data_IF_615744254267
#
_entry.id   IF_615744254267
#
_cell.length_a   1.000
_cell.length_b   1.000
_cell.length_c   1.000
_cell.angle_alpha   90.00
_cell.angle_beta   90.00
_cell.angle_gamma   90.00
#
_symmetry.space_group_name_H-M   'P 1'
#
loop_
_entity.id
_entity.type
_entity.pdbx_description
1 polymer ?
#
# COMPACT_ATOMS: atom_id res chain seq x y z
N UNK A 1 4.83 1.49 7.48
CA UNK A 1 5.51 1.05 8.56
C UNK A 1 6.30 0.12 7.72
N UNK A 2 7.55 0.50 7.97
CA UNK A 2 8.89 -1.24 7.60
C UNK A 2 9.10 -2.03 9.09
N UNK A 3 8.50 -3.01 8.81
CA UNK A 3 8.73 -3.94 9.79
C UNK A 3 10.41 -4.30 9.80
N UNK A 4 10.62 -4.07 11.71
CA UNK A 4 12.08 -5.04 12.09
C UNK A 4 11.53 -6.22 12.79
N UNK A 5 11.72 -7.56 12.39
CA UNK A 5 11.29 -8.48 12.70
C UNK A 5 11.55 -8.96 14.04
N UNK A 6 12.92 -9.22 14.00
CA UNK A 6 13.79 -8.92 15.47
C UNK A 6 13.28 -7.92 16.45
N UNK A 7 13.19 -6.94 16.18
CA UNK A 7 12.41 -6.48 17.12
C UNK A 7 11.00 -6.38 17.60
N UNK A 8 9.93 -6.52 16.68
CA UNK A 8 8.85 -6.73 16.72
C UNK A 8 8.65 -8.02 17.57
N UNK A 9 9.66 -9.41 17.12
CA UNK A 9 9.42 -10.48 18.06
C UNK A 9 9.94 -10.21 19.47
N UNK A 10 10.79 -9.69 20.07
CA UNK A 10 11.22 -9.12 21.13
C UNK A 10 10.18 -8.53 21.70
N UNK A 11 9.74 -7.53 21.38
CA UNK A 11 8.46 -6.84 21.98
C UNK A 11 7.25 -7.61 22.23
N UNK A 12 6.95 -8.37 21.47
CA UNK A 12 5.68 -9.17 21.78
C UNK A 12 5.91 -11.10 22.57
N UNK A 13 7.02 -10.74 22.84
CA UNK A 13 7.66 -12.08 23.19
C UNK A 13 7.19 -13.36 22.62
N UNK A 14 7.27 -13.71 21.26
CA UNK A 14 6.83 -14.44 20.40
C UNK A 14 8.69 -15.51 20.18
N UNK A 15 8.41 -16.78 20.30
CA UNK A 15 9.79 -17.47 20.42
C UNK A 15 10.54 -17.74 19.00
N UNK A 16 9.44 -17.72 17.71
CA UNK A 16 9.87 -17.75 16.59
C UNK A 16 9.39 -17.20 15.61
N UNK A 17 9.98 -16.83 14.16
CA UNK A 17 9.34 -16.00 13.29
C UNK A 17 7.86 -16.41 12.41
N UNK A 18 8.08 -18.01 12.60
CA UNK A 18 7.13 -18.66 12.09
C UNK A 18 5.54 -18.30 12.43
N UNK A 19 5.34 -18.38 14.19
CA UNK A 19 4.07 -18.11 14.52
C UNK A 19 3.92 -16.43 14.51
N UNK A 20 5.00 -15.45 14.56
CA UNK A 20 4.95 -14.11 14.52
C UNK A 20 4.29 -13.44 12.72
N UNK A 21 4.64 -14.24 11.60
CA UNK A 21 3.92 -14.66 10.62
C UNK A 21 2.68 -14.94 10.57
N UNK A 22 2.40 -15.93 10.95
CA UNK A 22 1.12 -15.93 11.37
C UNK A 22 -0.33 -15.48 12.17
N UNK A 23 0.46 -14.81 12.94
CA UNK A 23 -0.24 -13.65 13.57
C UNK A 23 -0.55 -12.49 13.08
N UNK A 24 0.62 -12.25 11.93
CA UNK A 24 0.32 -10.87 11.39
C UNK A 24 -0.97 -10.81 10.28
N UNK A 25 -0.57 -12.76 9.64
CA UNK A 25 -1.84 -13.10 8.35
C UNK A 25 -2.85 -13.12 9.11
N UNK A 26 -3.52 -13.31 10.71
CA UNK A 26 -4.81 -13.02 10.91
C UNK A 26 -4.70 -11.76 11.45
N UNK A 27 -4.38 -10.74 11.32
CA UNK A 27 -4.76 -9.51 11.42
C UNK A 27 -4.42 -8.84 10.03
N UNK A 28 -4.34 -9.42 9.25
CA UNK A 28 -4.20 -9.17 7.66
C UNK A 28 -5.97 -9.94 7.23
N UNK A 29 -6.79 -10.96 7.70
CA UNK A 29 -7.38 -11.90 7.22
C UNK A 29 -8.58 -11.26 8.47
N UNK A 30 -8.63 -10.62 9.06
CA UNK A 30 -9.19 -9.71 9.83
C UNK A 30 -9.46 -7.90 9.49
N UNK A 31 -8.62 -7.83 8.17
CA UNK A 31 -8.87 -6.89 7.96
C UNK A 31 -8.02 -5.51 8.67
N UNK A 32 -7.73 -5.81 9.38
CA UNK A 32 -6.39 -4.77 10.50
C UNK A 32 -5.46 -3.63 9.88
N UNK A 33 -4.91 -4.99 9.29
CA UNK A 33 -3.64 -4.89 8.60
C UNK A 33 -3.40 -5.03 7.22
N UNK A 34 -2.33 -4.63 6.05
CA UNK A 34 -2.35 -5.05 5.15
C UNK A 34 -0.64 -4.63 4.68
N UNK A 35 -0.01 -6.63 4.70
CA UNK A 35 0.98 -7.03 4.27
C UNK A 35 1.24 -6.48 2.85
N UNK A 36 2.49 -5.72 2.59
CA UNK A 36 3.11 -5.19 1.18
C UNK A 36 4.55 -5.79 0.77
N UNK A 37 4.88 -6.75 0.43
CA UNK A 37 5.86 -7.52 0.11
C UNK A 37 7.02 -6.74 -1.19
N UNK A 38 8.32 -6.71 -1.02
CA UNK A 38 9.16 -6.48 -2.52
C UNK A 38 8.39 -6.78 -3.57
N UNK A 39 8.57 -6.42 -4.50
CA UNK A 39 8.16 -6.97 -5.82
C UNK A 39 9.40 -7.89 -6.54
N UNK A 40 8.71 -9.18 -6.71
CA UNK A 40 9.72 -10.63 -7.54
C UNK A 40 9.05 -10.85 -8.54
N UNK A 41 9.86 -11.30 -9.80
CA UNK A 41 9.22 -12.05 -10.93
C UNK A 41 8.85 -13.19 -10.41
N UNK A 42 9.02 -13.62 -9.28
CA UNK A 42 8.75 -15.26 -8.35
C UNK A 42 8.65 -14.67 -7.16
N UNK A 43 7.60 -14.04 -7.02
CA UNK A 43 6.79 -13.86 -5.58
C UNK A 43 6.11 -14.82 -5.07
N UNK A 44 6.63 -15.19 -4.15
CA UNK A 44 6.53 -16.47 -2.65
C UNK A 44 5.21 -15.97 -1.98
N UNK A 45 4.64 -17.36 -1.86
CA UNK A 45 3.94 -17.36 -0.76
C UNK A 45 4.54 -16.71 0.61
N UNK A 46 4.38 -16.26 1.73
CA UNK A 46 5.36 -16.36 2.95
C UNK A 46 6.96 -15.40 2.68
N UNK A 47 7.00 -14.37 1.42
CA UNK A 47 7.50 -13.55 1.98
C UNK A 47 7.78 -12.68 3.22
N UNK A 48 8.65 -12.09 3.85
CA UNK A 48 8.75 -10.89 4.90
C UNK A 48 8.22 -9.78 4.44
N UNK A 49 6.72 -9.04 4.83
CA UNK A 49 6.48 -8.09 4.22
C UNK A 49 7.51 -7.18 4.32
N UNK A 50 7.90 -5.88 3.56
CA UNK A 50 8.58 -4.81 3.32
C UNK A 50 7.66 -3.70 3.82
N UNK A 51 6.34 -3.38 3.89
CA UNK A 51 5.58 -2.42 4.20
C UNK A 51 4.47 -3.28 4.76
N UNK A 52 3.84 -2.39 6.06
CA UNK A 52 2.92 -3.01 6.59
C UNK A 52 2.27 -1.53 6.65
N UNK A 53 0.64 -1.81 6.55
CA UNK A 53 -0.27 -0.10 6.10
C UNK A 53 -1.31 -1.18 7.30
N UNK A 54 -2.50 -0.01 8.19
CA UNK A 54 -3.33 -0.34 8.14
C UNK A 54 -4.00 -0.50 6.89
N UNK A 55 -5.78 -1.53 7.73
CA UNK A 55 -6.49 -1.71 6.42
C UNK A 55 -6.90 -0.61 5.34
N UNK A 56 -7.36 0.38 5.99
CA UNK A 56 -7.77 2.09 5.49
C UNK A 56 -7.53 2.64 6.36
N UNK A 57 -7.94 4.21 5.49
CA UNK A 57 -7.53 5.53 5.95
C UNK A 57 -8.32 5.89 7.71
N UNK A 58 -9.42 4.92 7.70
CA UNK A 58 -10.35 5.26 8.32
C UNK A 58 -10.18 4.54 9.77
N UNK A 59 -9.39 3.75 9.54
CA UNK A 59 -8.72 2.88 10.91
C UNK A 59 -7.46 3.57 11.04
N UNK A 60 -6.82 4.29 10.13
CA UNK A 60 -5.23 4.77 10.46
C UNK A 60 -6.03 6.38 11.41
N UNK A 61 -6.79 6.95 11.00
CA UNK A 61 -7.24 7.99 11.70
C UNK A 61 -7.86 7.60 12.86
N UNK A 62 -8.57 6.36 13.53
CA UNK A 62 -9.07 6.09 14.87
C UNK A 62 -8.04 5.30 15.68
N UNK A 63 -7.37 4.85 15.00
CA UNK A 63 -6.13 4.38 15.56
C UNK A 63 -4.65 5.09 16.46
N UNK A 64 -4.81 6.04 15.27
CA UNK A 64 -3.14 6.85 15.32
C UNK A 64 -3.62 7.98 16.62
N UNK A 65 -2.43 7.63 17.38
CA UNK A 65 -2.84 8.45 18.69
C UNK A 65 -1.94 10.08 18.16
N UNK A 66 -1.64 10.19 17.21
CA UNK A 66 -1.23 11.73 16.69
C UNK A 66 -1.47 11.63 15.28
N UNK A 67 -1.66 12.75 14.78
CA UNK A 67 -1.89 13.34 13.48
C UNK A 67 -1.40 12.28 12.26
N UNK A 68 -2.16 11.51 11.23
CA UNK A 68 -1.27 10.84 11.04
C UNK A 68 -0.56 11.38 9.34
N UNK A 69 0.69 11.58 9.14
CA UNK A 69 1.24 12.08 7.90
C UNK A 69 0.51 11.36 6.71
N UNK A 70 0.27 12.84 6.12
CA UNK A 70 -0.94 12.86 5.14
C UNK A 70 -0.32 11.80 3.84
N UNK A 71 1.23 11.77 3.61
CA UNK A 71 1.59 10.74 2.77
C UNK A 71 1.24 9.41 2.98
N UNK A 72 1.42 8.55 4.39
CA UNK A 72 0.75 7.13 4.71
C UNK A 72 -0.50 7.37 4.85
N UNK A 73 -1.69 8.59 4.82
CA UNK A 73 -2.98 8.40 4.41
C UNK A 73 -3.06 8.35 3.02
N UNK A 74 -2.89 8.89 2.19
CA UNK A 74 -2.47 8.65 0.64
C UNK A 74 -2.08 7.23 0.09
N UNK A 75 -1.66 6.92 0.74
CA UNK A 75 -0.60 5.43 0.44
C UNK A 75 -2.00 4.43 0.31
N UNK A 76 -1.90 4.41 1.86
CA UNK A 76 -3.00 3.46 2.78
C UNK A 76 -4.71 3.86 1.58
N UNK A 77 -5.25 5.00 1.56
CA UNK A 77 -6.07 4.84 0.98
C UNK A 77 -5.98 4.45 -0.53
N UNK A 78 -4.60 4.73 -1.36
CA UNK A 78 -4.59 4.28 -3.09
C UNK A 78 -4.34 2.29 -2.37
N UNK A 79 -3.60 1.99 -1.81
CA UNK A 79 -3.87 0.45 -1.42
C UNK A 79 -5.16 -0.23 -0.96
N UNK A 80 -5.83 0.36 -0.18
CA UNK A 80 -7.36 0.43 0.62
C UNK A 80 -8.42 0.39 -0.93
N UNK A 81 -8.20 1.03 -2.07
CA UNK A 81 -8.94 0.91 -3.23
C UNK A 81 -8.98 0.24 -4.42
N UNK A 82 -7.41 -0.44 -4.41
CA UNK A 82 -6.53 -1.00 -5.36
C UNK A 82 -6.59 -2.63 -4.91
N UNK A 83 -5.98 -2.88 -3.86
CA UNK A 83 -5.70 -4.07 -3.35
C UNK A 83 -6.19 -5.51 -2.86
N UNK A 84 -8.12 -4.86 -2.84
CA UNK A 84 -8.67 -5.87 -3.01
C UNK A 84 -9.22 -6.80 -4.18
N UNK A 85 -8.44 -6.01 -5.36
CA UNK A 85 -8.87 -6.31 -6.89
C UNK A 85 -7.48 -6.86 -7.27
N UNK A 86 -6.23 -5.87 -7.36
CA UNK A 86 -5.13 -6.46 -7.74
C UNK A 86 -4.16 -6.44 -6.83
N UNK A 87 -3.11 -7.58 -7.36
CA UNK A 87 -2.04 -8.01 -6.15
C UNK A 87 -0.73 -6.18 -6.23
N UNK A 88 -0.72 -5.75 -5.28
CA UNK A 88 -0.05 -4.38 -4.73
C UNK A 88 1.45 -4.82 -4.15
N UNK A 89 2.15 -4.67 -5.09
CA UNK A 89 3.86 -5.13 -4.37
C UNK A 89 4.85 -3.71 -4.24
N UNK A 90 5.89 -3.71 -3.50
CA UNK A 90 7.14 -2.54 -3.70
C UNK A 90 7.96 -2.71 -4.64
N UNK A 91 8.25 -1.86 -5.60
CA UNK A 91 8.84 -2.14 -6.74
C UNK A 91 10.24 -1.48 -6.74
N UNK A 92 10.76 -1.41 -7.28
CA UNK A 92 12.20 -0.86 -7.24
C UNK A 92 12.64 0.51 -6.86
N UNK A 93 11.42 1.57 -7.95
CA UNK A 93 11.32 2.49 -8.00
C UNK A 93 9.56 2.87 -7.98
N UNK A 94 9.60 3.76 -7.20
CA UNK A 94 7.77 4.09 -7.24
C UNK A 94 7.03 3.46 -5.81
N UNK A 95 5.79 4.07 -5.55
CA UNK A 95 5.87 3.47 -3.94
C UNK A 95 5.11 2.66 -4.16
N UNK A 96 4.12 1.77 -5.41
CA UNK A 96 3.43 0.73 -5.89
C UNK A 96 3.29 0.10 -7.30
N UNK A 97 3.53 -1.27 -7.41
CA UNK A 97 3.49 -1.66 -8.42
C UNK A 97 2.41 -2.54 -8.39
N UNK A 98 1.34 -2.67 -9.34
CA UNK A 98 0.08 -3.65 -9.37
C UNK A 98 0.27 -4.08 -10.44
N UNK A 99 0.20 -5.74 -10.29
CA UNK A 99 -0.20 -7.01 -11.15
C UNK A 99 1.37 -6.81 -12.09
N UNK A 100 2.21 -6.47 -11.50
CA UNK A 100 3.46 -6.26 -11.76
C UNK A 100 3.92 -5.70 -13.25
N UNK A 101 3.21 -5.26 -13.15
CA UNK A 101 2.98 -4.02 -14.69
C UNK A 101 2.60 -2.59 -14.53
N UNK A 102 2.02 -1.99 -13.68
CA UNK A 102 1.88 -0.95 -13.16
C UNK A 102 2.03 -0.36 -12.45
N UNK A 103 2.84 0.79 -12.49
CA UNK A 103 3.99 1.34 -11.21
C UNK A 103 3.15 2.86 -10.94
N UNK A 104 3.02 2.86 -9.35
CA UNK A 104 2.49 4.23 -9.14
C UNK A 104 3.24 4.68 -8.37
N UNK A 105 3.21 6.28 -8.24
CA UNK A 105 4.02 7.05 -7.25
C UNK A 105 2.70 8.02 -7.03
N UNK A 106 2.65 7.60 -5.31
CA UNK A 106 1.39 8.33 -4.70
C UNK A 106 2.24 10.26 -4.12
N UNK A 107 1.35 11.31 -4.26
CA UNK A 107 1.82 12.39 -3.66
C UNK A 107 0.94 13.53 -3.61
N UNK A 108 1.43 14.62 -3.04
CA UNK A 108 0.44 15.87 -2.73
C UNK A 108 0.25 16.40 -4.43
N UNK A 109 -0.46 17.84 -4.76
CA UNK A 109 -0.13 18.22 -6.09
C UNK A 109 1.05 18.50 -6.64
N UNK A 110 2.18 18.63 -5.75
CA UNK A 110 3.36 18.89 -6.39
C UNK A 110 4.56 17.98 -6.20
N UNK A 111 3.77 16.52 -6.75
CA UNK A 111 4.93 15.75 -6.72
C UNK A 111 5.15 15.42 -8.23
N UNK A 112 6.13 14.94 -8.75
CA UNK A 112 6.67 15.19 -9.91
C UNK A 112 7.09 13.60 -10.33
N UNK A 113 7.35 13.32 -11.95
CA UNK A 113 8.00 12.07 -12.05
C UNK A 113 9.14 11.74 -11.70
N UNK A 114 10.06 12.07 -11.02
CA UNK A 114 11.31 12.20 -10.99
C UNK A 114 11.60 10.54 -10.50
N UNK A 115 10.91 9.87 -9.51
CA UNK A 115 11.17 8.86 -8.80
C UNK A 115 10.85 7.85 -9.65
N UNK A 116 9.81 8.03 -10.72
CA UNK A 116 9.34 6.93 -11.79
C UNK A 116 9.28 7.63 -13.02
N UNK A 117 10.20 8.41 -13.83
CA UNK A 117 10.55 8.84 -14.85
C UNK A 117 10.88 7.58 -16.15
N UNK A 118 11.63 6.96 -15.44
CA UNK A 118 12.55 5.91 -16.48
C UNK A 118 11.44 4.62 -16.32
N UNK A 119 10.54 4.65 -15.87
CA UNK A 119 9.92 3.43 -15.71
C UNK A 119 8.68 3.42 -16.49
N UNK A 120 8.18 2.18 -17.44
CA UNK A 120 6.95 2.02 -18.66
C UNK A 120 5.62 1.91 -17.81
N UNK A 121 4.82 1.91 -18.34
CA UNK A 121 3.54 1.71 -17.51
C UNK A 121 3.58 2.74 -16.16
N UNK A 122 4.02 3.82 -16.08
CA UNK A 122 4.18 4.38 -14.82
C UNK A 122 2.98 6.06 -14.35
N UNK A 123 2.71 5.70 -13.08
CA UNK A 123 1.32 7.40 -13.56
C UNK A 123 1.34 7.27 -12.00
N UNK A 124 1.40 8.78 -11.92
CA UNK A 124 1.36 9.78 -10.74
C UNK A 124 0.05 9.93 -9.97
N UNK A 125 0.18 9.58 -8.73
CA UNK A 125 -1.42 10.07 -8.46
C UNK A 125 -1.27 11.07 -6.74
N UNK A 126 -2.02 11.64 -7.45
CA UNK A 126 -2.01 13.14 -6.71
C UNK A 126 -3.11 12.91 -5.84
N UNK A 127 -2.81 13.69 -4.61
CA UNK A 127 -3.88 14.36 -4.14
C UNK A 127 -3.95 15.58 -4.52
N UNK A 128 -5.35 16.42 -4.15
CA UNK A 128 -5.44 18.07 -4.42
C UNK A 128 -5.55 18.47 -5.77
N UNK A 129 -6.45 17.11 -6.83
CA UNK A 129 -6.22 17.35 -8.45
C UNK A 129 -7.66 17.55 -8.52
N UNK A 130 -8.11 18.60 -9.33
CA UNK A 130 -9.66 18.51 -9.70
C UNK A 130 -9.67 17.36 -11.27
N UNK A 131 -8.09 17.66 -11.68
CA UNK A 131 -8.51 16.86 -12.88
C UNK A 131 -7.42 16.02 -13.11
N UNK A 132 -7.10 14.61 -13.95
CA UNK A 132 -6.20 14.18 -14.82
C UNK A 132 -5.77 14.65 -15.86
N UNK A 133 -4.56 14.73 -15.82
CA UNK A 133 -3.78 14.96 -17.14
C UNK A 133 -2.49 13.81 -17.77
N UNK A 134 -2.61 13.39 -18.43
CA UNK A 134 -1.79 11.56 -18.97
C UNK A 134 -1.82 11.05 -18.04
N UNK A 135 -0.66 10.79 -17.41
CA UNK A 135 -0.65 9.78 -16.34
C UNK A 135 -0.01 10.49 -14.83
N UNK A 136 -1.22 11.28 -14.33
CA UNK A 136 -1.40 12.00 -13.46
C UNK A 136 -2.62 11.77 -13.31
N UNK A 137 -3.42 11.42 -12.02
CA UNK A 137 -4.10 10.77 -11.75
C UNK A 137 -4.61 11.30 -10.70
N UNK A 138 -5.82 11.82 -10.07
CA UNK A 138 -6.51 12.26 -8.87
C UNK A 138 -6.62 11.28 -7.81
N UNK A 139 -6.38 10.98 -6.76
CA UNK A 139 -6.13 10.24 -6.17
C UNK A 139 -7.52 9.36 -5.72
N UNK A 140 -8.45 10.50 -5.52
CA UNK A 140 -9.90 10.64 -5.45
C UNK A 140 -10.53 9.97 -6.41
N UNK A 141 -10.16 9.39 -8.05
CA UNK A 141 -10.20 9.06 -8.46
C UNK A 141 -11.00 6.85 -8.36
N UNK A 142 -9.22 6.82 -7.57
CA UNK A 142 -9.60 5.42 -7.05
C UNK A 142 -10.90 5.05 -6.07
N UNK A 143 -11.20 6.08 -5.61
CA UNK A 143 -12.38 5.68 -4.70
C UNK A 143 -13.44 5.11 -5.44
N UNK A 144 -13.98 5.29 -6.70
CA UNK A 144 -14.77 5.31 -7.39
C UNK A 144 -14.66 3.32 -7.90
N UNK A 145 -13.47 2.87 -7.73
CA UNK A 145 -13.23 1.94 -7.92
C UNK A 145 -14.03 0.60 -7.45
N UNK A 146 -13.94 0.87 -6.22
CA UNK A 146 -14.75 -0.03 -5.24
C UNK A 146 -16.06 -0.23 -5.93
N UNK A 147 -16.72 1.43 -5.61
CA UNK A 147 -18.63 1.07 -6.01
C UNK A 147 -18.85 0.40 -7.75
N UNK A 148 -18.01 -0.14 -8.56
CA UNK A 148 -18.46 -0.70 -9.71
C UNK A 148 -18.40 -2.23 -9.62
N UNK A 149 -18.55 -2.63 -8.51
CA UNK A 149 -18.35 -4.45 -8.55
C UNK A 149 -19.50 -5.22 -7.58
N UNK A 150 -20.02 -4.38 -6.52
CA UNK A 150 -20.66 -5.51 -5.67
C UNK A 150 -21.91 -5.59 -5.93
N UNK A 151 -22.28 -5.41 -7.78
CA UNK A 151 -23.61 -5.57 -8.55
C UNK A 151 -23.58 -6.80 -9.89
N UNK A 152 -22.81 -8.06 -8.87
CA UNK A 152 -22.79 -9.16 -9.51
C UNK A 152 -22.70 -10.00 -8.67
#
# INVERSE_FOLDING_TARGET
FTPNWKKIKELVEVGDERTLKTYFKYLEDVGLIRTVIKYSKKMRQFETPEKIYLNNSNQLYAISSQASNIGTVRETFFLSMTAPFHKAAIPVSGDFILDGRFIFEIGGKNKTFEQIKDEKNAYLVCDNLEQGIKNKIPVWLFGFLAFCISGT
#
